data_IF_229582569685
#
_entry.id   IF_229582569685
#
_cell.length_a   1.000
_cell.length_b   1.000
_cell.length_c   1.000
_cell.angle_alpha   90.00
_cell.angle_beta   90.00
_cell.angle_gamma   90.00
#
_symmetry.space_group_name_H-M   'P 1'
#
loop_
_entity.id
_entity.type
_entity.pdbx_description
1 polymer ?
#
# COMPACT_ATOMS: atom_id res chain seq x y z
N UNK A 1 26.24 -16.85 15.14
CA UNK A 1 24.58 -16.83 16.02
C UNK A 1 23.83 -15.96 14.52
N UNK A 2 22.47 -17.32 14.57
CA UNK A 2 21.65 -17.15 14.03
C UNK A 2 21.06 -15.81 14.01
N UNK A 3 20.74 -14.98 12.93
CA UNK A 3 19.98 -14.10 13.13
C UNK A 3 18.39 -14.61 13.56
N UNK A 4 17.84 -14.11 14.59
CA UNK A 4 16.49 -14.77 15.31
C UNK A 4 15.59 -14.29 13.80
N UNK A 5 15.00 -15.49 13.27
CA UNK A 5 13.98 -15.32 12.95
C UNK A 5 12.72 -14.50 13.55
N UNK A 6 12.57 -13.61 12.92
CA UNK A 6 11.42 -12.92 13.79
C UNK A 6 10.13 -13.64 13.24
N UNK A 7 9.43 -14.00 14.33
CA UNK A 7 8.33 -15.27 14.44
C UNK A 7 7.31 -14.61 13.65
N UNK A 8 6.57 -14.89 12.40
CA UNK A 8 5.86 -14.55 11.29
C UNK A 8 4.59 -14.60 12.25
N UNK A 9 3.41 -13.57 12.34
CA UNK A 9 2.71 -13.32 12.60
C UNK A 9 1.69 -13.79 11.84
N UNK A 10 0.52 -14.40 12.32
CA UNK A 10 -0.36 -15.21 11.37
C UNK A 10 -1.50 -14.05 10.86
N UNK A 11 -1.92 -13.60 11.98
CA UNK A 11 -2.89 -12.48 11.28
C UNK A 11 -2.56 -11.14 10.81
N UNK A 12 -1.08 -11.04 10.84
CA UNK A 12 -1.09 -9.83 9.48
C UNK A 12 -0.99 -10.68 8.23
N UNK A 13 -0.49 -12.04 8.28
CA UNK A 13 -0.34 -12.26 7.04
C UNK A 13 -1.89 -13.01 6.85
N UNK A 14 -3.01 -12.87 7.45
CA UNK A 14 -4.17 -13.07 6.73
C UNK A 14 -4.70 -11.19 6.66
N UNK A 15 -4.53 -10.40 6.99
CA UNK A 15 -5.07 -9.30 6.88
C UNK A 15 -4.07 -8.90 5.26
N UNK A 16 -2.98 -9.46 5.26
CA UNK A 16 -2.08 -8.96 3.50
C UNK A 16 -2.63 -9.72 2.53
N UNK A 17 -3.10 -11.11 2.96
CA UNK A 17 -3.86 -12.05 2.11
C UNK A 17 -5.39 -12.05 1.88
N UNK A 18 -6.29 -10.97 2.55
CA UNK A 18 -7.69 -10.03 2.28
C UNK A 18 -6.99 -8.82 1.55
N UNK A 19 -6.49 -7.92 1.67
CA UNK A 19 -5.79 -7.07 1.01
C UNK A 19 -5.84 -7.53 -0.47
N UNK A 20 -4.74 -8.27 -0.80
CA UNK A 20 -4.92 -8.54 -2.44
C UNK A 20 -5.75 -9.71 -2.80
N UNK A 21 -6.29 -9.93 -2.24
CA UNK A 21 -7.69 -10.75 -2.39
C UNK A 21 -8.93 -9.94 -2.97
N UNK A 22 -9.05 -8.84 -2.05
CA UNK A 22 -9.78 -7.93 -2.30
C UNK A 22 -9.54 -6.66 -3.37
N UNK A 23 -8.24 -6.30 -4.06
CA UNK A 23 -7.90 -5.49 -5.07
C UNK A 23 -8.25 -6.67 -6.38
N UNK A 24 -7.96 -7.60 -6.05
CA UNK A 24 -7.66 -8.84 -7.62
C UNK A 24 -9.16 -8.87 -7.53
N UNK A 25 -9.49 -9.01 -6.72
CA UNK A 25 -11.75 -9.40 -6.76
C UNK A 25 -12.07 -8.01 -7.62
N UNK A 26 -12.18 -6.71 -7.43
CA UNK A 26 -12.58 -5.46 -7.66
C UNK A 26 -12.13 -5.41 -9.11
N UNK A 27 -10.63 -5.16 -9.06
CA UNK A 27 -10.18 -5.47 -10.75
C UNK A 27 -10.71 -6.46 -11.95
N UNK A 28 -11.12 -7.74 -11.33
CA UNK A 28 -11.09 -8.81 -12.10
C UNK A 28 -12.93 -8.39 -12.51
N UNK A 29 -14.10 -8.19 -11.05
CA UNK A 29 -15.39 -7.54 -11.61
C UNK A 29 -15.26 -6.14 -12.16
N UNK A 30 -14.56 -5.54 -12.20
CA UNK A 30 -14.80 -4.33 -12.86
C UNK A 30 -14.17 -5.10 -14.75
N UNK A 31 -13.29 -5.64 -14.57
CA UNK A 31 -12.69 -6.25 -16.43
C UNK A 31 -13.63 -7.65 -16.47
N UNK A 32 -14.35 -8.62 -16.00
CA UNK A 32 -15.30 -9.47 -16.05
C UNK A 32 -16.48 -9.94 -17.16
N UNK A 33 -17.08 -8.04 -17.48
CA UNK A 33 -18.16 -8.22 -18.13
C UNK A 33 -19.12 -8.32 -17.04
N UNK A 34 -19.22 -8.71 -16.13
CA UNK A 34 -20.04 -8.68 -14.88
C UNK A 34 -20.91 -7.36 -14.38
N UNK A 35 -22.20 -7.08 -14.91
CA UNK A 35 -22.88 -6.03 -15.00
C UNK A 35 -23.39 -5.83 -13.44
N UNK A 36 -23.88 -4.61 -13.32
CA UNK A 36 -24.08 -4.70 -11.74
C UNK A 36 -23.17 -4.24 -10.70
N UNK A 37 -21.72 -5.02 -10.63
CA UNK A 37 -20.48 -5.20 -9.70
C UNK A 37 -19.72 -3.72 -9.83
N UNK A 38 -19.91 -2.48 -9.98
CA UNK A 38 -19.24 -1.61 -10.31
C UNK A 38 -19.26 -1.04 -9.08
N UNK A 39 -20.12 -0.65 -8.43
CA UNK A 39 -19.99 -0.34 -7.04
C UNK A 39 -19.27 -0.95 -5.94
N UNK A 40 -19.52 -2.47 -5.92
CA UNK A 40 -18.95 -3.09 -5.15
C UNK A 40 -17.74 -3.36 -5.33
N UNK A 41 -17.00 -3.45 -6.54
CA UNK A 41 -15.71 -3.81 -7.07
C UNK A 41 -15.06 -2.28 -6.81
N UNK A 42 -15.29 -1.10 -6.53
CA UNK A 42 -15.07 0.37 -6.27
C UNK A 42 -14.64 0.10 -4.57
N UNK A 43 -15.61 -0.64 -3.99
CA UNK A 43 -15.57 -0.43 -2.26
C UNK A 43 -14.52 -1.38 -2.07
N UNK A 44 -14.42 -2.63 -2.60
CA UNK A 44 -13.20 -3.55 -2.62
C UNK A 44 -11.79 -3.60 -3.21
N UNK A 45 -12.55 -2.61 -3.83
CA UNK A 45 -10.36 -1.96 -4.65
C UNK A 45 -9.88 -0.58 -3.43
N UNK A 46 -11.18 -0.01 -3.19
CA UNK A 46 -10.72 0.88 -2.04
C UNK A 46 -10.21 0.08 -0.82
N UNK A 47 -11.02 -0.63 -0.30
CA UNK A 47 -10.50 -1.40 1.19
C UNK A 47 -9.54 -2.46 0.69
N UNK A 48 -8.90 -2.50 0.03
CA UNK A 48 -7.87 -3.75 -0.41
C UNK A 48 -6.44 -2.58 -0.53
N UNK A 49 -6.72 -1.66 -1.06
CA UNK A 49 -5.30 -0.96 -1.25
C UNK A 49 -5.21 -0.17 0.19
N UNK A 50 -6.48 1.08 0.79
CA UNK A 50 -6.27 0.95 2.04
C UNK A 50 -5.65 0.31 3.48
N UNK A 51 -6.09 -0.96 3.51
CA UNK A 51 -5.46 -2.21 4.28
C UNK A 51 -3.82 -2.46 3.81
N UNK A 52 -3.60 -2.24 2.40
CA UNK A 52 -2.33 -2.37 2.03
C UNK A 52 -1.37 -1.14 2.93
N UNK A 53 -1.76 0.22 2.63
CA UNK A 53 -1.12 1.46 3.39
C UNK A 53 -1.09 1.18 4.82
N UNK A 54 -1.82 0.83 5.70
CA UNK A 54 -2.13 0.80 7.19
C UNK A 54 -1.04 -0.41 7.28
N UNK A 55 -1.13 -1.77 6.53
CA UNK A 55 0.03 -2.78 6.83
C UNK A 55 1.09 -2.19 6.42
N UNK A 56 1.24 -1.60 5.63
CA UNK A 56 2.91 -1.25 5.07
C UNK A 56 3.69 0.13 6.33
N UNK A 57 2.48 0.75 6.67
CA UNK A 57 2.83 1.76 7.49
C UNK A 57 3.28 0.91 9.15
N UNK A 58 2.43 -0.19 9.15
CA UNK A 58 2.84 -0.55 10.54
C UNK A 58 4.18 -1.25 10.32
N UNK A 59 4.18 -2.04 9.38
CA UNK A 59 6.00 -2.98 9.37
C UNK A 59 6.92 -2.38 9.01
N UNK A 60 6.86 -1.15 8.27
CA UNK A 60 8.03 -0.16 7.81
C UNK A 60 8.09 0.97 9.24
N UNK A 61 6.94 1.46 10.02
CA UNK A 61 6.76 2.59 11.08
C UNK A 61 7.90 1.46 12.20
N UNK A 62 7.70 0.14 12.39
CA UNK A 62 8.05 -0.40 13.15
C UNK A 62 10.12 -0.03 12.88
N UNK A 63 10.34 -0.41 11.61
CA UNK A 63 11.40 -0.21 11.03
C UNK A 63 12.20 1.32 11.15
N UNK A 64 11.23 2.81 10.63
CA UNK A 64 11.47 3.91 11.13
C UNK A 64 11.69 4.00 12.53
N UNK A 65 10.75 4.02 13.26
CA UNK A 65 10.79 4.39 14.79
C UNK A 65 11.73 4.16 15.71
N UNK A 66 13.13 2.65 15.05
CA UNK A 66 14.14 2.35 15.20
C UNK A 66 15.36 3.12 14.53
N UNK A 67 15.41 3.40 13.83
CA UNK A 67 16.36 4.61 13.14
C UNK A 67 17.04 5.34 14.02
N UNK A 68 16.41 6.20 14.82
CA UNK A 68 17.23 7.41 16.13
C UNK A 68 18.29 6.01 16.81
N UNK A 69 19.24 6.28 16.99
CA UNK A 69 20.34 6.04 17.56
C UNK A 69 20.72 6.56 18.62
N UNK A 70 21.21 5.95 19.77
CA UNK A 70 21.59 6.62 21.05
C UNK A 70 20.92 7.90 21.52
N UNK A 71 21.45 9.20 21.17
CA UNK A 71 21.39 9.92 21.69
C UNK A 71 19.39 11.02 20.89
N UNK A 72 19.27 9.66 20.64
CA UNK A 72 17.40 10.09 19.90
C UNK A 72 18.25 10.49 18.61
N UNK A 73 19.10 10.54 17.44
CA UNK A 73 19.68 10.74 16.07
C UNK A 73 19.26 10.23 14.85
N UNK A 74 19.30 10.78 13.78
CA UNK A 74 19.21 9.77 12.52
C UNK A 74 20.35 10.01 12.09
N UNK A 75 20.55 9.02 11.70
CA UNK A 75 21.87 9.24 11.02
C UNK A 75 22.08 8.99 9.36
N UNK A 76 22.03 9.03 8.35
CA UNK A 76 22.39 8.90 7.27
C UNK A 76 22.76 7.83 6.35
N UNK A 77 23.53 7.22 6.98
CA UNK A 77 24.48 6.06 6.85
C UNK A 77 22.99 4.86 6.88
N UNK A 78 22.31 4.63 8.44
CA UNK A 78 21.41 4.46 8.38
C UNK A 78 20.17 4.36 7.69
N UNK A 79 19.68 5.42 7.38
CA UNK A 79 18.41 5.74 6.74
C UNK A 79 18.88 5.49 5.08
N UNK A 80 20.29 5.75 4.77
CA UNK A 80 20.46 5.02 3.59
C UNK A 80 20.03 3.48 3.53
N UNK A 81 20.81 2.76 4.49
CA UNK A 81 20.38 0.99 4.62
C UNK A 81 19.26 1.10 4.15
N UNK A 82 18.18 1.91 5.10
CA UNK A 82 16.97 1.63 5.23
C UNK A 82 16.49 1.74 3.69
N UNK A 83 16.96 2.50 2.89
CA UNK A 83 15.71 2.76 1.50
C UNK A 83 16.95 1.66 0.52
N UNK A 84 18.00 1.60 0.86
CA UNK A 84 18.46 0.20 0.28
C UNK A 84 17.70 -1.32 -0.07
N UNK A 85 17.72 -1.25 1.12
CA UNK A 85 16.87 -2.52 1.60
C UNK A 85 15.25 -2.95 1.37
N UNK A 86 14.53 -1.52 0.96
CA UNK A 86 13.25 -1.45 0.90
C UNK A 86 13.09 -1.59 -0.68
N UNK A 87 13.81 -0.59 -1.78
CA UNK A 87 14.26 -0.45 -2.74
C UNK A 87 14.08 -1.94 -3.76
N UNK A 88 15.46 -2.94 -3.24
CA UNK A 88 16.12 -4.42 -3.55
C UNK A 88 14.33 -5.05 -3.01
N UNK A 89 13.52 -4.72 -2.96
CA UNK A 89 12.36 -5.59 -2.42
C UNK A 89 11.19 -4.55 -3.24
N UNK A 90 11.06 -3.85 -3.51
CA UNK A 90 10.00 -2.94 -4.43
C UNK A 90 10.13 -2.98 -5.78
N UNK A 91 11.12 -2.35 -6.41
CA UNK A 91 12.20 -1.12 -7.49
C UNK A 91 11.68 -2.38 -8.23
N UNK A 92 12.80 -3.43 -8.59
CA UNK A 92 13.12 -4.51 -9.58
C UNK A 92 11.69 -5.11 -9.60
N UNK A 93 10.87 -5.42 -9.42
CA UNK A 93 9.95 -6.24 -9.62
C UNK A 93 8.72 -5.26 -10.40
N UNK A 94 8.68 -3.66 -9.49
CA UNK A 94 8.33 -2.87 -10.24
C UNK A 94 8.43 -2.87 -11.49
N UNK A 95 9.43 -2.19 -11.99
CA UNK A 95 9.44 -2.12 -13.55
C UNK A 95 9.64 -3.16 -14.47
N UNK A 96 10.19 -4.58 -14.06
CA UNK A 96 9.51 -5.72 -14.67
C UNK A 96 7.94 -5.51 -14.85
N UNK A 97 7.19 -5.42 -14.39
CA UNK A 97 5.90 -5.34 -14.03
C UNK A 97 5.21 -4.20 -15.01
N UNK A 98 5.86 -3.14 -14.83
CA UNK A 98 5.82 -1.81 -16.20
C UNK A 98 6.14 -2.13 -17.31
N UNK A 99 7.49 -2.82 -17.41
CA UNK A 99 7.73 -3.17 -19.03
C UNK A 99 6.89 -4.77 -19.40
N UNK A 100 6.72 -5.60 -18.62
CA UNK A 100 5.48 -6.02 -18.92
C UNK A 100 3.86 -5.80 -19.30
N UNK A 101 3.72 -4.87 -18.44
CA UNK A 101 2.48 -3.94 -18.82
C UNK A 101 2.15 -3.65 -19.78
N UNK A 102 3.50 -2.38 -20.48
CA UNK A 102 3.55 -1.64 -21.51
C UNK A 102 3.79 -2.78 -22.38
N UNK A 103 4.39 -3.95 -22.66
CA UNK A 103 4.66 -4.93 -23.81
C UNK A 103 2.67 -5.46 -24.02
N UNK A 104 2.36 -5.87 -23.12
CA UNK A 104 0.93 -6.60 -23.27
C UNK A 104 0.18 -5.35 -23.75
N UNK A 105 0.29 -4.22 -23.27
CA UNK A 105 -0.60 -2.94 -24.33
C UNK A 105 -0.24 -2.69 -25.44
N UNK A 106 1.01 -3.16 -25.75
CA UNK A 106 1.52 -2.76 -27.13
C UNK A 106 0.62 -3.94 -28.29
N UNK A 107 0.75 -5.25 -27.71
CA UNK A 107 0.26 -6.47 -28.26
C UNK A 107 -0.92 -6.64 -28.35
N UNK A 108 -1.73 -6.31 -27.52
CA UNK A 108 -3.09 -5.96 -27.43
C UNK A 108 -4.05 -4.62 -27.75
N UNK A 109 -3.65 -3.57 -27.76
CA UNK A 109 -4.58 -2.53 -28.33
C UNK A 109 -3.64 -1.64 -29.38
N UNK A 110 -2.42 -2.63 -29.58
CA UNK A 110 -1.78 -1.37 -30.73
C UNK A 110 -1.33 -0.09 -30.10
N UNK A 111 -1.24 0.08 -28.77
CA UNK A 111 -0.77 1.06 -28.21
C UNK A 111 0.39 1.60 -28.30
N UNK A 112 1.14 1.75 -29.75
CA UNK A 112 2.30 2.51 -29.89
C UNK A 112 2.54 3.70 -28.88
N UNK A 113 1.83 4.61 -29.00
CA UNK A 113 1.78 5.86 -28.11
C UNK A 113 2.56 5.49 -26.64
N UNK A 114 2.31 4.16 -26.40
CA UNK A 114 3.05 3.56 -24.89
C UNK A 114 4.13 3.93 -24.73
N UNK A 115 5.43 4.19 -26.00
CA UNK A 115 6.52 4.62 -26.23
C UNK A 115 6.71 5.89 -26.07
N UNK A 116 6.00 6.37 -26.80
CA UNK A 116 5.90 8.04 -27.07
C UNK A 116 5.34 9.44 -26.64
N UNK A 117 5.04 8.83 -25.68
CA UNK A 117 4.34 10.19 -24.69
C UNK A 117 4.88 9.98 -23.34
N UNK A 118 5.92 11.44 -23.37
CA UNK A 118 6.85 12.12 -22.16
C UNK A 118 6.46 11.64 -20.70
N UNK A 119 5.22 11.83 -20.53
CA UNK A 119 4.29 11.28 -18.96
C UNK A 119 4.52 10.37 -18.68
N UNK A 120 4.73 9.51 -19.85
CA UNK A 120 4.97 7.85 -18.96
C UNK A 120 6.32 7.35 -18.36
N UNK A 121 7.37 8.58 -18.18
CA UNK A 121 8.74 8.93 -17.24
C UNK A 121 8.91 8.39 -16.10
N UNK A 122 7.92 9.98 -15.64
CA UNK A 122 7.17 9.98 -14.57
C UNK A 122 7.01 8.55 -13.99
N UNK A 123 6.31 7.36 -14.38
CA UNK A 123 6.60 6.03 -13.61
C UNK A 123 8.06 5.50 -13.10
N UNK A 124 8.89 6.01 -13.88
CA UNK A 124 10.05 5.28 -13.37
C UNK A 124 10.38 6.04 -11.99
N UNK A 125 9.84 6.83 -11.41
CA UNK A 125 10.30 8.19 -10.43
C UNK A 125 9.39 8.25 -9.64
N UNK A 126 8.29 7.59 -9.87
CA UNK A 126 6.73 7.45 -8.69
C UNK A 126 6.44 8.91 -9.25
N UNK A 127 6.21 9.67 -9.72
CA UNK A 127 5.77 11.04 -9.95
C UNK A 127 4.45 11.09 -11.08
N UNK A 128 4.16 10.26 -11.45
CA UNK A 128 3.18 10.14 -12.15
C UNK A 128 1.59 10.62 -12.41
N UNK A 129 1.35 11.04 -10.89
CA UNK A 129 0.07 10.98 -10.15
C UNK A 129 0.12 12.44 -9.49
N UNK A 130 1.30 12.75 -9.10
CA UNK A 130 2.41 13.80 -8.33
C UNK A 130 1.47 15.48 -8.34
N UNK A 131 2.01 16.01 -10.02
CA UNK A 131 1.10 17.31 -10.28
C UNK A 131 -0.08 17.43 -11.53
N UNK A 132 -0.03 16.25 -11.92
CA UNK A 132 -1.58 16.55 -12.91
C UNK A 132 -1.87 14.65 -12.49
N UNK A 133 -3.45 14.66 -13.03
CA UNK A 133 -3.94 12.90 -12.88
C UNK A 133 -3.20 11.78 -13.51
N UNK A 134 -3.00 10.42 -13.09
CA UNK A 134 -2.08 9.61 -13.57
C UNK A 134 -2.33 9.41 -15.24
N UNK A 135 -1.61 9.39 -16.23
CA UNK A 135 -1.62 8.87 -17.23
C UNK A 135 -2.72 7.66 -17.30
N UNK A 136 -3.00 7.12 -18.64
CA UNK A 136 -3.47 6.07 -18.83
C UNK A 136 -2.33 4.49 -19.28
N UNK A 137 -1.73 4.43 -18.13
CA UNK A 137 -0.44 3.73 -18.63
C UNK A 137 -0.96 2.42 -17.72
N UNK A 138 -0.69 2.73 -16.42
CA UNK A 138 -0.58 1.41 -15.10
C UNK A 138 -1.42 2.27 -14.05
N UNK A 139 -2.78 2.34 -14.23
CA UNK A 139 -3.45 2.78 -12.91
C UNK A 139 -3.16 2.46 -11.24
N UNK A 140 -3.10 1.32 -11.58
CA UNK A 140 -2.74 1.13 -9.84
C UNK A 140 -0.95 1.35 -9.79
N UNK A 141 -0.47 1.94 -10.03
CA UNK A 141 0.72 2.47 -9.33
C UNK A 141 0.48 3.69 -8.86
N UNK A 142 -0.24 4.38 -8.80
CA UNK A 142 -0.85 5.69 -8.11
C UNK A 142 -0.37 5.14 -6.27
N UNK A 143 -0.93 4.11 -5.75
CA UNK A 143 -0.62 3.28 -4.49
C UNK A 143 0.89 3.68 -4.62
N UNK A 144 1.40 2.80 -5.17
CA UNK A 144 3.42 2.48 -5.18
C UNK A 144 3.74 3.69 -5.32
N UNK A 145 3.35 4.66 -5.87
CA UNK A 145 3.88 6.09 -5.82
C UNK A 145 3.49 6.83 -4.38
N UNK A 146 2.29 6.63 -3.22
CA UNK A 146 2.30 7.19 -2.03
C UNK A 146 3.11 6.66 -1.27
N UNK A 147 3.37 4.89 -1.62
CA UNK A 147 4.38 4.00 -0.60
C UNK A 147 5.55 4.88 -0.69
N UNK A 148 6.51 4.63 -2.48
CA UNK A 148 7.53 5.10 -2.24
C UNK A 148 8.11 6.62 -1.81
N UNK A 149 7.21 7.75 -1.97
CA UNK A 149 7.32 9.12 -1.52
C UNK A 149 7.17 9.34 -0.21
N UNK A 150 6.27 8.06 0.57
CA UNK A 150 6.22 7.93 1.90
C UNK A 150 7.28 7.47 2.55
N UNK A 151 8.29 6.63 1.74
CA UNK A 151 9.36 5.86 2.31
C UNK A 151 10.36 7.02 2.32
N UNK A 152 10.55 7.84 1.25
CA UNK A 152 11.39 8.90 1.50
C UNK A 152 11.10 10.39 2.35
N UNK A 153 9.85 10.70 1.82
CA UNK A 153 9.41 11.67 3.12
C UNK A 153 9.01 11.59 4.02
N UNK A 154 8.80 11.12 4.83
CA UNK A 154 8.71 10.70 6.39
C UNK A 154 9.57 10.33 6.84
N UNK A 155 10.79 9.76 6.86
CA UNK A 155 12.20 9.53 7.38
C UNK A 155 13.46 10.54 7.30
N UNK A 156 13.11 11.15 5.78
CA UNK A 156 13.22 12.86 6.22
C UNK A 156 12.59 13.49 6.66
N UNK A 157 11.71 13.82 6.95
CA UNK A 157 11.02 14.83 7.69
C UNK A 157 11.43 14.52 9.34
N UNK A 158 11.84 12.91 9.48
CA UNK A 158 12.32 13.11 10.83
C UNK A 158 13.98 12.89 11.00
N UNK A 159 14.86 13.19 9.88
CA UNK A 159 16.20 13.28 9.82
C UNK A 159 16.48 14.59 10.22
N UNK A 160 15.57 15.62 9.65
CA UNK A 160 15.72 17.22 9.54
C UNK A 160 15.37 17.46 11.04
N UNK A 161 14.61 16.99 11.59
CA UNK A 161 13.80 17.29 13.15
C UNK A 161 14.98 17.15 13.81
N UNK A 162 15.43 15.47 13.66
CA UNK A 162 16.42 14.98 14.23
C UNK A 162 17.83 16.14 14.66
N UNK A 163 18.07 16.80 14.06
CA UNK A 163 19.01 17.60 13.30
C UNK A 163 18.65 18.73 14.37
N UNK A 164 17.90 19.40 14.85
CA UNK A 164 17.73 20.12 15.28
C UNK A 164 17.41 19.98 17.03
N UNK A 165 16.70 18.57 17.36
CA UNK A 165 16.49 18.63 18.61
C UNK A 165 16.67 16.70 18.74
N UNK A 166 17.14 16.20 20.01
CA UNK A 166 17.22 14.29 19.87
C UNK A 166 15.41 14.28 19.47
N UNK A 167 15.61 13.21 18.89
CA UNK A 167 14.42 12.34 18.95
C UNK A 167 13.81 10.93 20.05
N UNK A 168 13.41 11.84 21.11
CA UNK A 168 13.31 10.66 21.90
C UNK A 168 12.07 9.44 21.54
N UNK A 169 12.14 7.98 21.38
CA UNK A 169 11.15 7.26 21.14
C UNK A 169 9.56 7.44 21.65
N UNK A 170 9.14 7.79 22.44
CA UNK A 170 7.90 8.80 23.14
C UNK A 170 7.62 9.41 22.54
N UNK A 171 8.57 10.79 22.15
CA UNK A 171 7.94 12.26 21.39
C UNK A 171 7.64 11.91 20.12
N UNK A 172 8.25 10.69 19.33
CA UNK A 172 8.35 10.55 17.88
C UNK A 172 6.60 10.95 17.57
N UNK A 173 5.18 10.28 18.25
CA UNK A 173 4.35 10.69 17.64
C UNK A 173 3.98 11.94 17.92
N UNK A 174 4.47 13.34 18.49
CA UNK A 174 4.41 14.73 18.13
C UNK A 174 4.68 15.01 16.58
N UNK A 175 5.74 14.19 16.25
CA UNK A 175 5.71 14.49 15.13
C UNK A 175 5.85 13.58 14.16
N UNK A 176 4.77 12.65 14.20
CA UNK A 176 3.65 11.65 13.64
C UNK A 176 2.51 12.39 13.63
N UNK A 177 1.66 12.87 14.40
CA UNK A 177 1.14 14.41 14.43
C UNK A 177 1.39 15.45 13.28
N UNK A 178 2.64 15.98 13.43
CA UNK A 178 3.01 17.10 12.55
C UNK A 178 2.64 16.95 11.53
N UNK A 179 3.12 15.56 11.15
CA UNK A 179 3.67 15.26 9.51
C UNK A 179 2.15 15.15 9.02
N UNK A 180 0.98 14.43 10.00
CA UNK A 180 -0.44 14.47 9.59
C UNK A 180 -0.66 15.85 9.61
N UNK A 181 -0.88 16.50 10.24
CA UNK A 181 -1.50 17.91 10.36
C UNK A 181 -0.38 18.78 8.66
N UNK A 182 0.79 18.64 7.97
CA UNK A 182 1.45 18.85 7.08
C UNK A 182 0.43 18.58 5.80
N UNK A 183 0.31 17.18 5.63
CA UNK A 183 -0.29 16.32 4.74
C UNK A 183 -1.75 17.39 4.83
N UNK A 184 -2.53 17.16 5.58
CA UNK A 184 -3.61 17.20 6.07
C UNK A 184 -4.14 19.06 5.61
N UNK A 185 -3.03 20.01 5.88
CA UNK A 185 -3.10 21.56 5.66
C UNK A 185 -3.17 21.19 4.29
N UNK A 186 -2.03 20.96 3.37
CA UNK A 186 -1.41 20.88 2.44
C UNK A 186 -3.03 20.22 1.39
N UNK A 187 -3.74 19.17 1.77
CA UNK A 187 -4.87 18.81 1.03
C UNK A 187 -6.23 20.17 1.37
N UNK A 188 -6.05 20.74 2.23
CA UNK A 188 -6.93 21.21 2.64
C UNK A 188 -7.24 22.34 1.95
N UNK A 189 -5.63 23.33 1.20
CA UNK A 189 -5.49 23.88 0.47
C UNK A 189 -5.92 23.63 -0.63
N UNK A 190 -5.56 22.32 -1.38
CA UNK A 190 -5.99 21.79 -2.61
C UNK A 190 -7.15 21.69 -2.94
N UNK A 191 -8.19 21.65 -1.97
CA UNK A 191 -9.83 20.55 -2.21
C UNK A 191 -10.67 21.85 -1.18
N UNK A 192 -10.29 23.31 -1.36
CA UNK A 192 -10.55 24.38 -0.97
C UNK A 192 -12.01 24.74 -1.65
N UNK A 193 -11.52 24.92 -2.99
CA UNK A 193 -12.87 25.02 -4.20
C UNK A 193 -12.95 23.93 -4.42
N UNK A 194 -14.60 23.66 -5.06
CA UNK A 194 -14.72 22.29 -5.30
C UNK A 194 -14.14 21.68 -6.87
N UNK A 195 -13.92 20.46 -6.68
CA UNK A 195 -13.22 19.70 -7.41
C UNK A 195 -13.96 18.54 -7.92
N UNK A 196 -14.18 18.66 -9.34
CA UNK A 196 -14.80 17.62 -10.09
C UNK A 196 -14.01 16.68 -10.09
N UNK A 197 -14.15 14.83 -9.79
CA UNK A 197 -13.18 13.96 -10.14
C UNK A 197 -12.85 12.95 -8.69
N UNK A 198 -13.19 13.32 -7.82
CA UNK A 198 -12.23 13.28 -6.58
C UNK A 198 -11.52 12.24 -6.62
N UNK A 199 -12.07 10.98 -6.93
CA UNK A 199 -11.12 9.91 -7.18
C UNK A 199 -9.98 10.24 -7.50
N UNK A 200 -9.71 10.87 -9.09
CA UNK A 200 -8.29 10.68 -9.71
C UNK A 200 -7.63 12.38 -8.57
N UNK A 201 -8.84 13.18 -8.43
CA UNK A 201 -8.04 14.51 -7.84
C UNK A 201 -7.39 14.20 -6.60
N UNK A 202 -8.04 13.42 -6.00
CA UNK A 202 -8.15 13.57 -4.54
C UNK A 202 -7.33 12.31 -4.06
N UNK A 203 -8.37 11.50 -4.18
CA UNK A 203 -7.60 9.74 -3.55
C UNK A 203 -6.74 9.37 -4.16
N UNK A 204 -6.48 9.39 -5.87
CA UNK A 204 -5.14 9.10 -6.34
C UNK A 204 -3.86 10.02 -6.84
N UNK A 205 -4.19 10.64 -5.41
CA UNK A 205 -3.39 11.92 -5.63
C UNK A 205 -1.88 11.90 -4.77
N UNK A 206 -0.89 11.32 -5.13
CA UNK A 206 0.24 11.40 -3.82
C UNK A 206 0.73 12.01 -2.92
N UNK A 207 0.67 13.59 -2.74
CA UNK A 207 1.14 13.90 -2.19
C UNK A 207 0.10 14.35 -0.89
N UNK A 208 -1.31 14.50 -1.22
CA UNK A 208 -2.33 14.63 -0.23
C UNK A 208 -2.63 13.30 0.09
N UNK A 209 -1.99 12.10 -0.43
CA UNK A 209 -2.47 10.76 0.58
C UNK A 209 -1.52 10.37 1.44
N UNK A 210 0.05 10.83 1.64
CA UNK A 210 1.18 10.21 2.39
C UNK A 210 0.51 10.06 3.85
N UNK A 211 -0.68 10.46 3.97
CA UNK A 211 -0.79 10.42 5.70
C UNK A 211 -1.84 8.83 5.73
N UNK A 212 -1.88 8.36 4.88
CA UNK A 212 -2.48 7.42 4.54
C UNK A 212 -1.99 6.20 5.23
N UNK A 213 -0.77 5.99 5.07
CA UNK A 213 0.44 5.10 5.87
C UNK A 213 0.73 5.37 7.15
N UNK A 214 0.49 6.27 7.37
CA UNK A 214 1.21 6.80 8.78
C UNK A 214 0.07 5.83 9.97
N UNK A 215 -1.23 5.74 9.69
CA UNK A 215 -1.76 5.15 10.71
C UNK A 215 -1.26 3.98 11.20
N UNK A 216 -0.60 3.08 9.85
CA UNK A 216 -0.25 2.00 10.51
C UNK A 216 1.17 2.41 11.28
N UNK A 217 1.83 3.40 10.96
CA UNK A 217 3.28 4.09 12.23
C UNK A 217 2.82 4.40 13.52
N UNK A 218 1.68 5.27 13.84
CA UNK A 218 0.74 5.10 14.84
C UNK A 218 0.95 3.90 15.63
N UNK A 219 0.48 2.75 15.01
CA UNK A 219 -0.02 1.58 15.51
C UNK A 219 1.15 0.77 15.67
N UNK A 220 2.59 0.84 15.20
CA UNK A 220 3.88 0.60 15.41
C UNK A 220 4.39 1.02 16.52
N UNK A 221 4.34 2.48 16.63
CA UNK A 221 4.72 3.24 17.69
C UNK A 221 3.93 2.96 19.16
N UNK A 222 2.72 2.78 18.99
CA UNK A 222 1.96 1.92 20.04
C UNK A 222 2.25 0.67 20.60
N UNK A 223 2.32 -0.40 19.26
CA UNK A 223 2.84 -1.80 19.85
C UNK A 223 4.55 -1.46 20.63
N UNK A 224 5.18 -0.50 20.21
CA UNK A 224 6.79 -0.61 20.38
C UNK A 224 7.09 -0.05 22.33
N UNK A 225 5.98 1.25 21.97
CA UNK A 225 6.30 1.70 22.97
C UNK A 225 4.98 1.89 24.36
N UNK A 226 4.09 1.06 23.82
CA UNK A 226 2.46 0.79 24.59
C UNK A 226 2.71 -0.32 25.08
N UNK A 227 3.39 -1.67 24.91
CA UNK A 227 2.68 -3.11 23.97
C UNK A 227 1.43 -3.24 24.87
N UNK A 228 1.17 -3.05 26.63
CA UNK A 228 0.49 -3.82 27.11
C UNK A 228 -1.26 -3.23 26.84
N UNK A 229 -0.72 -1.73 26.45
CA UNK A 229 -1.92 -1.03 25.72
C UNK A 229 -2.50 -1.84 24.62
N UNK A 230 -1.53 -1.91 23.87
CA UNK A 230 -1.53 -1.96 22.92
C UNK A 230 -2.46 -3.59 22.22
N UNK A 231 -1.89 -4.41 23.24
CA UNK A 231 -2.74 -5.81 23.41
C UNK A 231 -3.86 -6.02 23.96
N UNK A 232 -3.90 -4.93 25.31
CA UNK A 232 -5.13 -4.95 26.16
C UNK A 232 -6.76 -4.80 25.46
N UNK A 233 -6.34 -3.63 24.54
CA UNK A 233 -7.29 -2.69 23.93
C UNK A 233 -7.88 -3.54 22.77
N UNK A 234 -7.03 -4.57 22.12
CA UNK A 234 -7.18 -5.01 20.54
C UNK A 234 -9.09 -5.33 20.04
N UNK A 235 -9.78 -5.64 21.20
CA UNK A 235 -10.70 -5.88 20.62
C UNK A 235 -11.40 -4.79 20.38
N UNK A 236 -11.36 -3.99 21.85
CA UNK A 236 -12.36 -2.55 21.48
C UNK A 236 -11.65 -1.32 20.30
N UNK A 237 -10.49 -1.91 20.27
CA UNK A 237 -10.00 -0.87 18.64
C UNK A 237 -10.43 -1.34 17.82
N UNK A 238 -10.57 -3.00 17.75
CA UNK A 238 -11.07 -3.48 16.62
C UNK A 238 -12.49 -3.27 15.87
N UNK A 239 -12.89 -3.54 17.33
CA UNK A 239 -14.55 -3.00 17.48
C UNK A 239 -14.77 -1.61 16.78
N UNK A 240 -14.21 -0.22 17.48
CA UNK A 240 -14.43 0.67 16.86
C UNK A 240 -13.53 1.17 16.05
N UNK A 241 -12.32 0.44 15.02
CA UNK A 241 -11.95 0.36 14.16
C UNK A 241 -12.90 -0.44 12.60
N UNK A 242 -13.86 -1.57 13.14
CA UNK A 242 -14.79 -1.49 12.03
C UNK A 242 -16.15 -0.71 12.15
N UNK A 243 -16.41 -0.02 13.06
CA UNK A 243 -17.42 1.00 12.83
C UNK A 243 -16.82 2.04 12.22
N UNK A 244 -15.54 2.61 12.48
CA UNK A 244 -15.39 3.83 11.67
C UNK A 244 -15.02 3.15 10.25
N UNK A 245 -14.55 2.18 10.00
CA UNK A 245 -14.39 2.10 8.36
C UNK A 245 -15.67 1.55 7.70
N UNK A 246 -16.60 1.37 8.42
CA UNK A 246 -18.07 1.16 7.89
C UNK A 246 -18.67 2.47 8.19
N UNK A 247 -18.57 3.10 8.81
CA UNK A 247 -18.55 4.73 8.26
C UNK A 247 -17.89 5.24 6.90
N UNK A 248 -16.81 5.20 6.89
CA UNK A 248 -16.40 5.18 5.64
C UNK A 248 -16.89 4.53 4.48
N UNK A 249 -17.56 3.51 4.26
CA UNK A 249 -17.80 2.55 3.36
C UNK A 249 -19.22 3.41 3.12
N UNK A 250 -19.39 3.62 4.25
CA UNK A 250 -20.87 4.35 3.87
C UNK A 250 -21.14 5.23 3.35
N UNK A 251 -19.80 6.50 3.88
CA UNK A 251 -19.94 7.42 2.87
C UNK A 251 -19.46 7.77 1.16
N UNK A 252 -18.78 6.82 1.51
CA UNK A 252 -18.05 6.49 -0.26
C UNK A 252 -19.41 6.52 -1.15
N UNK A 253 -20.24 4.92 -0.56
CA UNK A 253 -21.27 5.23 -1.29
C UNK A 253 -22.37 6.02 -1.80
N UNK A 254 -22.56 7.22 -0.30
CA UNK A 254 -23.54 8.13 -1.10
C UNK A 254 -22.60 8.63 -1.95
N UNK A 255 -21.39 9.08 -1.76
CA UNK A 255 -20.92 9.61 -3.02
C UNK A 255 -20.55 8.80 -4.34
N UNK A 256 -20.56 7.24 -4.68
CA UNK A 256 -20.77 7.01 -6.02
C UNK A 256 -22.25 6.89 -6.24
N UNK A 257 -23.25 6.99 -5.73
CA UNK A 257 -24.66 7.13 -5.92
C UNK A 257 -25.28 8.53 -6.20
N UNK A 258 -24.25 9.59 -6.13
CA UNK A 258 -24.43 11.04 -6.51
C UNK A 258 -23.55 11.53 -7.27
N UNK A 259 -24.37 11.62 -8.33
CA UNK A 259 -23.58 12.39 -9.80
C UNK A 259 -23.23 13.69 -9.53
N UNK A 260 -23.65 14.19 -8.11
CA UNK A 260 -23.59 15.45 -8.27
C UNK A 260 -23.15 16.05 -7.19
N UNK A 261 -22.87 15.39 -5.74
CA UNK A 261 -22.47 16.10 -4.73
C UNK A 261 -20.41 15.59 -4.86
N UNK A 262 -20.04 16.36 -4.76
CA UNK A 262 -18.72 16.75 -4.51
C UNK A 262 -18.91 16.52 -3.04
N UNK A 263 -17.80 15.65 -2.43
CA UNK A 263 -17.92 15.42 -0.96
C UNK A 263 -17.80 16.57 -0.26
N UNK A 264 -18.58 16.60 0.87
CA UNK A 264 -18.25 17.92 1.29
C UNK A 264 -17.00 18.37 2.11
N UNK A 265 -16.57 19.60 1.88
CA UNK A 265 -15.04 19.86 2.47
C UNK A 265 -14.59 19.02 3.62
N UNK A 266 -15.17 18.69 4.64
CA UNK A 266 -14.98 17.40 5.67
C UNK A 266 -14.94 16.32 5.14
N UNK A 267 -14.86 15.61 3.74
CA UNK A 267 -15.27 14.15 3.33
C UNK A 267 -14.02 14.52 2.41
N UNK A 268 -13.80 15.42 1.65
CA UNK A 268 -13.13 15.47 0.45
C UNK A 268 -11.49 15.50 1.40
N UNK A 269 -11.36 16.06 2.90
CA UNK A 269 -10.00 16.40 3.25
C UNK A 269 -9.96 14.89 4.63
N UNK A 270 -11.06 13.96 5.27
CA UNK A 270 -10.91 13.58 6.35
C UNK A 270 -11.41 11.96 5.73
N UNK A 271 -12.46 11.60 5.06
CA UNK A 271 -12.30 10.58 4.68
C UNK A 271 -11.54 9.14 4.76
N UNK A 272 -10.42 9.35 4.40
CA UNK A 272 -9.30 8.30 4.00
C UNK A 272 -8.73 8.37 5.68
N UNK A 273 -8.55 9.47 6.42
CA UNK A 273 -8.16 9.86 7.41
C UNK A 273 -8.70 8.64 9.03
N UNK A 274 -10.09 8.57 8.59
CA UNK A 274 -10.66 8.02 8.91
C UNK A 274 -10.88 6.59 9.06
N UNK A 275 -10.98 6.51 8.09
CA UNK A 275 -10.94 5.11 7.09
C UNK A 275 -9.69 4.23 7.46
N UNK A 276 -8.42 5.09 7.29
CA UNK A 276 -7.38 4.70 7.96
C UNK A 276 -6.95 3.86 8.91
N UNK A 277 -7.72 5.21 9.92
CA UNK A 277 -7.40 4.85 11.44
C UNK A 277 -7.79 3.84 11.95
N UNK A 278 -9.47 3.62 10.81
CA UNK A 278 -10.36 2.34 11.29
C UNK A 278 -9.75 1.45 11.04
N UNK A 279 -9.34 0.95 9.80
CA UNK A 279 -8.48 -0.20 9.30
C UNK A 279 -7.18 -0.10 10.31
N UNK A 280 -6.47 1.01 10.66
CA UNK A 280 -5.13 0.41 11.62
C UNK A 280 -5.50 -0.06 13.02
N UNK A 281 -7.27 0.56 13.63
CA UNK A 281 -7.66 -0.10 15.01
C UNK A 281 -7.54 -1.38 14.63
N UNK A 282 -7.58 -2.07 13.63
CA UNK A 282 -8.03 -3.86 13.86
C UNK A 282 -5.97 -4.60 13.67
N UNK A 283 -5.20 -3.91 13.43
CA UNK A 283 -3.95 -4.27 13.61
C UNK A 283 -3.24 -4.76 14.65
N UNK A 284 -3.91 -4.38 16.36
CA UNK A 284 -3.58 -4.66 17.36
C UNK A 284 -4.09 -6.75 17.90
N UNK A 285 -5.41 -6.73 17.11
CA UNK A 285 -5.75 -7.60 17.29
C UNK A 285 -5.68 -8.71 16.13
N UNK A 286 -4.94 -8.33 14.81
CA UNK A 286 -4.42 -9.32 14.01
C UNK A 286 -3.14 -9.77 14.44
N UNK A 287 -2.60 -8.62 14.92
CA UNK A 287 -0.91 -9.03 15.44
C UNK A 287 -0.73 -9.77 17.04
N UNK A 288 -2.05 -9.78 17.67
CA UNK A 288 -2.40 -10.68 18.49
C UNK A 288 -1.94 -11.95 18.21
N UNK A 289 -2.91 -12.56 17.15
CA UNK A 289 -2.95 -13.84 16.19
C UNK A 289 -1.54 -14.61 16.12
N UNK A 290 -1.21 -15.15 17.00
CA UNK A 290 -0.02 -15.71 16.85
C UNK A 290 0.22 -17.24 16.02
N UNK A 291 1.22 -17.79 15.67
CA UNK A 291 1.90 -18.41 14.79
C UNK A 291 0.56 -19.12 13.82
N UNK A 292 0.68 -19.47 12.75
CA UNK A 292 -0.15 -20.04 11.64
C UNK A 292 0.29 -21.20 12.18
N UNK A 293 -1.02 -22.15 12.93
CA UNK A 293 -1.34 -23.36 13.00
C UNK A 293 -0.88 -24.52 11.52
N UNK A 294 0.12 -25.65 11.91
CA UNK A 294 0.59 -26.03 10.22
C UNK A 294 -1.05 -26.63 9.36
N UNK A 295 -1.97 -25.95 9.31
CA UNK A 295 -3.17 -26.38 8.30
C UNK A 295 -2.91 -26.15 7.02
N UNK A 296 -3.47 -26.54 6.12
CA UNK A 296 -3.51 -26.41 5.00
C UNK A 296 -3.59 -24.93 4.70
N UNK A 297 -4.74 -24.30 4.98
CA UNK A 297 -5.46 -22.76 5.32
C UNK A 297 -4.15 -21.65 5.28
N UNK A 298 -3.63 -21.99 6.58
CA UNK A 298 -2.50 -21.27 7.59
C UNK A 298 -1.53 -21.68 6.34
N UNK A 299 -1.06 -22.22 5.43
CA UNK A 299 -0.02 -22.36 4.46
C UNK A 299 -0.36 -21.77 3.12
N UNK A 300 -1.78 -21.89 2.79
CA UNK A 300 -2.27 -21.25 1.66
C UNK A 300 -2.33 -19.34 2.09
N UNK A 301 -3.28 -19.50 2.87
CA UNK A 301 -2.94 -17.91 3.86
C UNK A 301 -1.49 -16.97 3.62
N UNK A 302 -0.49 -18.28 4.19
CA UNK A 302 1.19 -17.35 4.36
C UNK A 302 1.62 -17.62 2.90
N UNK A 303 0.95 -18.23 1.96
CA UNK A 303 1.67 -18.30 0.06
C UNK A 303 0.95 -16.76 -0.49
N UNK A 304 -0.47 -16.54 -0.62
CA UNK A 304 -0.81 -15.53 -0.91
C UNK A 304 -0.02 -14.23 -0.52
N UNK A 305 0.09 -14.77 1.35
CA UNK A 305 0.45 -13.28 1.92
C UNK A 305 1.80 -12.71 0.98
N UNK A 306 2.55 -13.99 1.18
CA UNK A 306 3.61 -13.52 0.13
C UNK A 306 4.18 -13.60 -1.45
N UNK A 307 3.03 -13.92 -2.12
CA UNK A 307 3.09 -13.50 -3.60
C UNK A 307 2.26 -12.00 -3.83
N UNK A 308 1.92 -11.90 -2.53
CA UNK A 308 0.70 -10.74 -2.79
C UNK A 308 1.13 -9.24 -3.34
N UNK A 309 2.39 -9.32 -3.66
CA UNK A 309 3.01 -7.82 -3.57
C UNK A 309 3.21 -8.57 -5.63
N UNK A 310 3.77 -9.55 -6.10
CA UNK A 310 3.68 -9.65 -7.32
C UNK A 310 2.36 -9.79 -8.13
N UNK A 311 1.48 -10.59 -7.17
CA UNK A 311 -0.39 -10.84 -7.77
C UNK A 311 -0.65 -9.26 -8.32
N UNK A 312 -0.56 -8.13 -6.57
CA UNK A 312 -0.47 -6.49 -7.32
C UNK A 312 -0.10 -6.34 -8.41
N UNK A 313 0.82 -6.59 -8.46
CA UNK A 313 1.53 -6.04 -9.96
C UNK A 313 0.82 -6.49 -11.00
N UNK A 314 1.20 -8.28 -11.04
CA UNK A 314 0.77 -8.45 -12.31
C UNK A 314 -0.49 -8.46 -13.09
N UNK A 315 -1.40 -8.24 -12.11
CA UNK A 315 -2.57 -9.04 -12.10
C UNK A 315 -3.68 -8.07 -13.50
N UNK A 316 -2.92 -6.64 -13.29
CA UNK A 316 -3.66 -5.69 -14.89
C UNK A 316 -2.84 -6.30 -15.87
N UNK A 317 -1.72 -6.32 -16.14
CA UNK A 317 -1.58 -6.94 -17.77
C UNK A 317 -2.07 -8.28 -17.56
N UNK A 318 -1.84 -9.29 -16.88
CA UNK A 318 -2.77 -10.20 -16.88
C UNK A 318 -4.09 -10.55 -17.33
N UNK A 319 -5.16 -9.53 -16.68
CA UNK A 319 -6.80 -8.94 -17.18
C UNK A 319 -6.28 -8.82 -18.70
N UNK A 320 -5.54 -7.55 -19.11
CA UNK A 320 -5.99 -7.24 -20.20
C UNK A 320 -5.27 -8.68 -21.21
N UNK A 321 -4.53 -9.20 -20.95
CA UNK A 321 -4.24 -10.29 -21.90
C UNK A 321 -5.51 -11.53 -22.04
N UNK A 322 -6.18 -11.68 -20.79
CA UNK A 322 -6.99 -12.79 -20.81
C UNK A 322 -7.87 -12.33 -21.21
N UNK A 323 -8.58 -11.16 -21.40
CA UNK A 323 -9.36 -10.70 -22.35
C UNK A 323 -9.44 -9.95 -23.56
N UNK A 324 -8.39 -10.51 -24.45
CA UNK A 324 -7.62 -10.04 -25.58
C UNK A 324 -7.97 -11.27 -26.05
N UNK A 325 -7.65 -13.10 -25.19
CA UNK A 325 -7.72 -14.07 -25.95
C UNK A 325 -9.21 -14.45 -25.66
N UNK A 326 -9.75 -14.54 -24.24
CA UNK A 326 -10.84 -15.01 -24.06
C UNK A 326 -12.30 -14.12 -24.06
N UNK A 327 -13.61 -14.87 -24.13
CA UNK A 327 -14.34 -14.00 -24.35
C UNK A 327 -15.10 -13.74 -22.77
N UNK A 328 -15.59 -12.65 -22.89
CA UNK A 328 -16.18 -12.56 -20.96
C UNK A 328 -17.22 -13.46 -20.50
N UNK A 329 -17.07 -14.24 -19.28
CA UNK A 329 -17.81 -15.29 -18.74
C UNK A 329 -16.89 -15.46 -17.32
N UNK A 330 -17.19 -16.89 -17.01
CA UNK A 330 -16.77 -17.50 -15.46
C UNK A 330 -15.29 -18.34 -16.19
N UNK A 331 -15.38 -18.95 -17.31
CA UNK A 331 -14.19 -19.47 -17.66
C UNK A 331 -12.96 -18.27 -17.80
N UNK A 332 -13.24 -16.52 -17.71
CA UNK A 332 -12.24 -15.17 -18.03
C UNK A 332 -12.10 -15.17 -16.67
N UNK A 333 -12.79 -15.28 -15.63
CA UNK A 333 -12.63 -14.93 -14.38
C UNK A 333 -11.96 -16.20 -13.78
N UNK A 334 -12.33 -17.37 -13.62
CA UNK A 334 -11.27 -18.13 -13.12
C UNK A 334 -9.98 -18.36 -13.72
N UNK A 335 -9.64 -18.04 -15.06
CA UNK A 335 -8.53 -17.83 -15.98
C UNK A 335 -7.53 -16.70 -15.33
N UNK A 336 -8.07 -15.46 -15.43
CA UNK A 336 -7.29 -14.20 -14.85
C UNK A 336 -6.71 -14.83 -13.32
N UNK A 337 -7.35 -15.52 -12.62
CA UNK A 337 -7.03 -15.82 -11.32
C UNK A 337 -6.12 -16.73 -11.27
N UNK A 338 -5.96 -18.11 -11.99
CA UNK A 338 -4.70 -18.49 -12.25
C UNK A 338 -3.48 -18.22 -12.69
N UNK A 339 -3.90 -17.71 -13.89
CA UNK A 339 -2.86 -16.98 -14.44
C UNK A 339 -2.06 -15.82 -13.75
N UNK A 340 -2.94 -15.21 -12.90
CA UNK A 340 -2.27 -14.06 -12.10
C UNK A 340 -1.08 -14.78 -10.95
N UNK A 341 -2.17 -15.62 -10.02
CA UNK A 341 -1.58 -16.31 -9.14
C UNK A 341 -0.08 -17.16 -9.89
N UNK A 342 -0.32 -18.54 -10.72
CA UNK A 342 0.88 -19.02 -11.47
C UNK A 342 2.21 -18.07 -11.85
N UNK A 343 1.88 -16.95 -12.47
CA UNK A 343 2.71 -15.87 -12.91
C UNK A 343 3.31 -14.93 -11.92
N UNK A 344 3.06 -14.66 -10.53
CA UNK A 344 3.06 -14.27 -9.73
C UNK A 344 4.19 -14.86 -8.33
N UNK A 345 3.40 -16.22 -8.80
CA UNK A 345 4.46 -17.66 -8.16
C UNK A 345 5.85 -17.96 -8.82
N UNK A 346 5.81 -17.39 -9.47
CA UNK A 346 7.12 -18.22 -10.39
C UNK A 346 8.11 -16.61 -10.66
N UNK A 347 7.36 -15.12 -10.64
CA UNK A 347 7.73 -14.43 -10.43
C UNK A 347 8.55 -14.21 -8.90
N UNK A 348 7.99 -14.53 -8.12
CA UNK A 348 8.53 -14.45 -6.67
C UNK A 348 9.75 -15.58 -6.40
N UNK A 349 9.64 -16.40 -7.14
CA UNK A 349 10.14 -17.57 -6.83
C UNK A 349 12.33 -17.28 -7.71
N UNK A 350 11.64 -17.04 -8.52
CA UNK A 350 12.78 -17.09 -9.93
C UNK A 350 13.29 -15.28 -9.73
N UNK A 351 12.84 -14.17 -9.13
CA UNK A 351 12.83 -13.36 -9.39
C UNK A 351 12.87 -12.39 -8.32
N UNK A 352 11.85 -12.38 -7.05
CA UNK A 352 11.85 -11.30 -6.21
C UNK A 352 13.13 -12.07 -5.42
N UNK A 353 12.78 -13.63 -4.89
CA UNK A 353 13.47 -14.25 -3.61
C UNK A 353 15.43 -14.00 -3.87
N UNK A 354 15.72 -14.40 -5.42
CA UNK A 354 17.17 -14.06 -5.92
C UNK A 354 17.43 -12.82 -5.34
N UNK A 355 16.79 -12.18 -5.90
CA UNK A 355 17.09 -10.67 -5.95
C UNK A 355 16.97 -9.82 -4.13
N UNK A 356 16.55 -10.94 -3.49
CA UNK A 356 16.45 -10.39 -1.82
C UNK A 356 17.40 -11.09 -1.18
N UNK A 357 18.41 -11.79 -1.91
CA UNK A 357 18.94 -12.88 -1.53
C UNK A 357 20.45 -12.06 -1.82
N UNK A 358 20.68 -11.29 -3.06
CA UNK A 358 21.58 -10.11 -3.15
C UNK A 358 21.78 -8.96 -2.11
N UNK A 359 20.40 -8.25 -2.01
CA UNK A 359 20.42 -7.62 -0.89
C UNK A 359 21.08 -7.82 0.57
N UNK A 360 20.63 -9.11 0.69
CA UNK A 360 21.16 -9.12 1.63
C UNK A 360 22.83 -9.59 1.91
N UNK A 361 23.25 -10.34 0.59
CA UNK A 361 24.68 -10.23 1.11
C UNK A 361 25.33 -9.01 0.86
N UNK A 362 24.84 -7.88 -0.28
CA UNK A 362 25.25 -6.39 0.05
C UNK A 362 24.95 -5.78 1.45
N UNK A 363 24.19 -5.74 1.99
CA UNK A 363 24.21 -5.20 3.55
C UNK A 363 24.61 -5.31 4.61
N UNK A 364 24.95 -6.81 4.41
CA UNK A 364 25.65 -7.30 5.37
C UNK A 364 27.52 -6.86 5.34
N UNK A 365 27.63 -6.47 4.45
CA UNK A 365 28.67 -6.55 4.30
C UNK A 365 29.44 -4.62 4.81
N UNK A 366 28.27 -4.08 4.39
CA UNK A 366 28.18 -2.38 4.82
C UNK A 366 28.15 -2.28 6.62
N UNK A 367 27.92 -3.21 7.40
CA UNK A 367 27.58 -3.65 8.68
C UNK A 367 28.78 -4.26 9.49
N UNK A 368 29.60 -4.46 8.78
CA UNK A 368 31.28 -4.67 9.11
C UNK A 368 32.12 -3.85 8.63
#
# INVERSE_FOLDING_TARGET
MTAGTVKRKAGLDIMRACAILLVLLAHTLEYSGLQGTGILSYHLGVAGVELFFVLSGFLIGRIILQLPSGEGRISFPGLRNFWVRRWFRTIPIYILALFVHAAVLFLVKNYYIVFLNPQYYLYFVFLQNAFTPEPELYGIAWSLSVEEWFYISFPLFLLLLSRLRPLPPRQIILYIVAYIGLVIAARMLYVYEPLAGYDLMVRKRMPFRLDSIIWGVVMAWLSLLRPVAFYKYRIHMALAGLLLAGAGIYVLDLHVNSEFTGMSFFNRVFLFNYYDLGLALCLPLAASLQTPDRSLLMRAVTTVSLVSYSVYLFHIPVINLCRYLLKDGPGLFITIWICTFAGSYLSYTYIEVPVLKLRDKKTRKETH
#
